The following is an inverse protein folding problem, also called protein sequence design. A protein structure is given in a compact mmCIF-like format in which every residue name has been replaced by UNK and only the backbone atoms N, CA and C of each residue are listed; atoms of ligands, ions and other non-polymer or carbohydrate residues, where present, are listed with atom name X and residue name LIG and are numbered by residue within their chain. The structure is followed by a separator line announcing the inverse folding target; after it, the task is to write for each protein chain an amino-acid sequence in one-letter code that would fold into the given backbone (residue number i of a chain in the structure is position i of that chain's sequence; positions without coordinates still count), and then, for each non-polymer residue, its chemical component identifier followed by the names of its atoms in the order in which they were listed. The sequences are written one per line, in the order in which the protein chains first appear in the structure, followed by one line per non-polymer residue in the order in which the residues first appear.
data_IF_549523431655
#
_entry.id   IF_549523431655
#
_cell.length_a   1.000
_cell.length_b   1.000
_cell.length_c   1.000
_cell.angle_alpha   90.00
_cell.angle_beta   90.00
_cell.angle_gamma   90.00
#
_symmetry.space_group_name_H-M   'P 1'
#
loop_
_entity.id
_entity.type
_entity.pdbx_description
1 polymer ?
#
# COMPACT_ATOMS: atom_id res chain seq x y z
N UNK A 1 -47.23 10.65 15.07
CA UNK A 1 -46.11 11.73 14.47
C UNK A 1 -45.06 9.99 13.64
N UNK A 2 -45.74 8.46 13.76
CA UNK A 2 -45.40 7.91 13.12
C UNK A 2 -45.44 8.26 11.62
N UNK A 3 -46.29 8.31 11.24
CA UNK A 3 -47.48 8.61 9.64
C UNK A 3 -46.40 9.50 8.93
N UNK A 4 -45.53 10.76 9.67
CA UNK A 4 -44.42 11.32 9.25
C UNK A 4 -43.38 11.08 9.17
N UNK A 5 -43.07 10.21 9.42
CA UNK A 5 -41.54 9.30 9.35
C UNK A 5 -42.02 8.94 8.34
N UNK A 6 -42.74 7.84 8.33
CA UNK A 6 -42.74 6.89 6.77
C UNK A 6 -42.82 8.06 5.67
N UNK A 7 -43.43 9.07 6.00
CA UNK A 7 -43.85 9.54 4.34
C UNK A 7 -42.35 10.43 3.86
N UNK A 8 -41.20 10.83 4.96
CA UNK A 8 -40.19 11.70 5.01
C UNK A 8 -38.98 10.47 4.46
N UNK A 9 -39.16 9.13 4.90
CA UNK A 9 -38.40 7.75 4.16
C UNK A 9 -38.57 7.60 2.84
N UNK A 10 -39.69 7.91 2.17
CA UNK A 10 -40.24 7.39 0.92
C UNK A 10 -39.71 8.21 0.03
N UNK A 11 -39.62 9.97 0.37
CA UNK A 11 -39.04 10.68 -0.40
C UNK A 11 -37.51 10.98 -0.78
N UNK A 12 -37.15 10.63 0.71
CA UNK A 12 -35.28 10.18 0.94
C UNK A 12 -35.07 9.22 -0.39
N UNK A 13 -35.89 7.53 -0.31
CA UNK A 13 -35.56 7.09 -1.62
C UNK A 13 -36.14 7.13 -2.72
N UNK A 14 -36.92 8.00 -3.30
CA UNK A 14 -37.02 8.78 -4.41
C UNK A 14 -36.70 9.53 -4.92
N UNK A 15 -35.26 10.37 -4.19
CA UNK A 15 -34.47 11.19 -4.74
C UNK A 15 -33.32 10.73 -4.33
N UNK A 16 -32.70 9.35 -4.30
CA UNK A 16 -31.37 8.92 -4.54
C UNK A 16 -31.18 8.25 -6.24
N UNK A 17 -30.07 9.33 -6.63
CA UNK A 17 -29.80 9.05 -7.84
C UNK A 17 -29.36 7.70 -7.76
N UNK A 18 -29.48 6.87 -8.30
CA UNK A 18 -29.60 5.06 -8.66
C UNK A 18 -28.10 5.10 -9.60
N UNK A 19 -26.84 5.74 -8.77
CA UNK A 19 -25.67 5.36 -9.27
C UNK A 19 -25.48 3.86 -9.57
N UNK A 20 -25.79 3.42 -10.68
CA UNK A 20 -24.82 2.02 -11.58
C UNK A 20 -23.81 2.03 -11.16
N UNK A 21 -23.34 1.37 -10.20
CA UNK A 21 -22.41 0.44 -9.82
C UNK A 21 -22.33 -0.39 -11.29
N UNK A 22 -21.66 0.33 -12.19
CA UNK A 22 -20.91 -0.21 -13.35
C UNK A 22 -19.93 -1.61 -12.65
N UNK A 23 -20.97 -2.58 -12.44
CA UNK A 23 -19.64 -4.22 -12.35
C UNK A 23 -19.45 -5.04 -13.26
N UNK A 24 -18.60 -3.81 -14.04
CA UNK A 24 -17.86 -4.73 -14.88
C UNK A 24 -17.25 -5.88 -14.36
N UNK A 25 -16.84 -6.61 -15.02
CA UNK A 25 -15.87 -7.97 -14.33
C UNK A 25 -14.77 -7.60 -14.83
N UNK A 26 -14.22 -6.75 -14.28
CA UNK A 26 -12.47 -6.57 -14.41
C UNK A 26 -12.57 -8.19 -14.35
N UNK A 27 -12.14 -8.82 -15.44
CA UNK A 27 -11.20 -9.87 -15.40
C UNK A 27 -9.86 -10.04 -14.35
N UNK A 28 -10.36 -11.46 -13.27
CA UNK A 28 -9.00 -11.20 -12.49
C UNK A 28 -7.72 -11.96 -12.91
N UNK A 29 -7.75 -11.60 -13.93
CA UNK A 29 -6.60 -11.39 -14.87
C UNK A 29 -5.84 -10.25 -15.41
N UNK A 30 -6.71 -9.10 -15.52
CA UNK A 30 -6.11 -7.89 -15.37
C UNK A 30 -6.04 -7.42 -14.16
N UNK A 31 -6.21 -7.29 -13.21
CA UNK A 31 -5.69 -7.60 -11.67
C UNK A 31 -4.82 -8.23 -11.17
N UNK A 32 -4.66 -9.39 -11.52
CA UNK A 32 -3.42 -10.32 -11.00
C UNK A 32 -2.07 -9.55 -12.10
N UNK A 33 -2.17 -9.38 -13.01
CA UNK A 33 -1.39 -8.90 -14.10
C UNK A 33 -0.84 -7.79 -13.37
N UNK A 34 -1.70 -6.70 -13.10
CA UNK A 34 -1.29 -5.39 -12.93
C UNK A 34 -0.61 -5.40 -11.24
N UNK A 35 -1.21 -6.48 -10.90
CA UNK A 35 -0.97 -6.73 -9.53
C UNK A 35 0.91 -7.42 -9.25
N UNK A 36 1.04 -8.09 -10.07
CA UNK A 36 2.23 -8.94 -10.12
C UNK A 36 3.02 -7.65 -10.44
N UNK A 37 3.14 -7.15 -11.47
CA UNK A 37 3.69 -5.79 -12.10
C UNK A 37 4.26 -4.89 -10.70
N UNK A 38 3.14 -4.45 -9.84
CA UNK A 38 3.37 -3.29 -8.93
C UNK A 38 4.55 -4.59 -7.93
N UNK A 39 3.60 -5.68 -7.83
CA UNK A 39 4.77 -6.55 -7.09
C UNK A 39 6.46 -6.65 -7.21
N UNK A 40 6.61 -6.96 -8.18
CA UNK A 40 8.01 -6.53 -8.87
C UNK A 40 8.58 -5.60 -8.84
N UNK A 41 7.82 -4.16 -8.81
CA UNK A 41 8.45 -2.70 -9.02
C UNK A 41 8.86 -2.64 -7.28
N UNK A 42 8.38 -3.40 -6.55
CA UNK A 42 8.12 -3.13 -4.97
C UNK A 42 9.74 -3.95 -4.28
N UNK A 43 9.79 -5.25 -5.00
CA UNK A 43 11.00 -6.07 -4.64
C UNK A 43 11.85 -5.35 -5.39
N UNK A 44 12.16 -4.53 -6.52
CA UNK A 44 13.37 -4.19 -7.01
C UNK A 44 13.79 -2.76 -6.43
N UNK A 45 12.55 -1.91 -5.93
CA UNK A 45 12.77 -0.79 -5.16
C UNK A 45 13.33 -1.35 -3.75
N UNK A 46 12.96 -2.61 -3.43
CA UNK A 46 13.71 -2.95 -2.21
C UNK A 46 14.88 -3.26 -2.00
N UNK A 47 15.44 -3.80 -3.55
CA UNK A 47 16.60 -4.39 -3.66
C UNK A 47 17.97 -3.22 -4.16
N UNK A 48 17.30 -2.04 -4.63
CA UNK A 48 17.68 -0.89 -4.80
C UNK A 48 18.16 0.15 -4.00
N UNK A 49 17.44 0.19 -2.61
CA UNK A 49 18.42 0.59 -1.45
C UNK A 49 19.55 0.87 -1.43
N UNK A 50 20.12 1.75 -0.99
CA UNK A 50 21.41 1.18 -0.42
C UNK A 50 21.82 0.70 0.54
N UNK A 51 21.07 0.62 1.47
CA UNK A 51 21.28 -0.17 3.04
C UNK A 51 21.23 -2.01 2.49
N UNK A 52 20.11 -2.19 1.75
CA UNK A 52 19.85 -3.52 1.16
C UNK A 52 21.20 -3.71 0.26
N UNK A 53 21.38 -3.11 -1.10
CA UNK A 53 22.49 -3.31 -1.49
C UNK A 53 23.45 -3.73 -0.86
N UNK A 54 24.17 -2.87 0.38
CA UNK A 54 25.13 -2.98 1.09
C UNK A 54 25.58 -4.09 2.15
N UNK A 55 24.19 -4.71 2.65
CA UNK A 55 24.10 -5.70 3.14
C UNK A 55 24.11 -6.94 2.17
N UNK A 56 23.61 -6.81 1.09
CA UNK A 56 23.83 -7.87 0.20
C UNK A 56 25.01 -8.57 -0.02
N UNK A 57 25.78 -7.28 -0.43
CA UNK A 57 27.12 -7.35 -0.85
C UNK A 57 28.00 -7.86 0.18
N UNK A 58 27.62 -7.31 1.37
CA UNK A 58 28.47 -7.64 3.22
C UNK A 58 28.49 -9.75 3.38
N UNK A 59 27.02 -9.94 2.13
CA UNK A 59 27.03 -11.33 2.70
C UNK A 59 27.74 -12.08 0.98
N UNK A 60 28.48 -11.16 0.40
CA UNK A 60 28.95 -12.28 -1.05
C UNK A 60 28.35 -11.91 -2.12
N UNK A 61 26.79 -11.40 -1.84
CA UNK A 61 26.15 -11.24 -2.96
C UNK A 61 26.06 -9.73 -4.14
N UNK A 62 26.40 -10.15 -5.29
CA UNK A 62 26.35 -8.58 -5.72
C UNK A 62 24.59 -8.52 -6.09
N UNK A 63 24.53 -7.11 -5.59
CA UNK A 63 23.09 -6.52 -5.83
C UNK A 63 22.70 -6.95 -7.48
N UNK A 64 23.59 -6.26 -8.15
CA UNK A 64 23.43 -6.75 -9.72
C UNK A 64 22.54 -8.18 -10.11
N UNK A 65 23.38 -9.50 -9.56
CA UNK A 65 23.12 -10.11 -9.71
C UNK A 65 21.82 -10.83 -8.99
N UNK A 66 21.51 -10.07 -7.64
CA UNK A 66 20.20 -9.95 -7.56
C UNK A 66 18.67 -9.65 -7.89
N UNK A 67 19.16 -8.59 -8.68
CA UNK A 67 18.14 -8.01 -9.44
C UNK A 67 17.49 -8.83 -10.80
N UNK A 68 19.12 -9.59 -11.44
CA UNK A 68 18.49 -10.16 -12.49
C UNK A 68 18.31 -11.74 -12.00
N UNK A 69 18.12 -11.98 -10.87
CA UNK A 69 17.08 -13.36 -9.88
C UNK A 69 15.94 -13.16 -10.02
N UNK A 70 15.22 -12.05 -9.43
CA UNK A 70 14.67 -11.03 -9.46
C UNK A 70 13.40 -10.83 -10.78
N UNK A 71 14.27 -10.74 -11.36
CA UNK A 71 14.07 -10.32 -13.37
C UNK A 71 13.59 -11.71 -13.53
N UNK A 72 14.25 -12.69 -13.60
CA UNK A 72 13.90 -13.94 -13.87
C UNK A 72 12.95 -15.24 -13.18
N UNK A 73 12.01 -14.39 -11.45
CA UNK A 73 11.34 -15.04 -11.47
C UNK A 73 9.86 -14.96 -11.70
N UNK A 74 9.27 -16.12 -11.92
CA UNK A 74 7.74 -16.28 -12.19
C UNK A 74 7.16 -15.45 -11.27
N UNK A 75 6.10 -14.92 -11.85
CA UNK A 75 4.58 -13.99 -11.00
C UNK A 75 4.25 -14.52 -10.29
N UNK A 76 4.28 -15.56 -10.01
CA UNK A 76 3.64 -16.28 -8.74
C UNK A 76 4.73 -16.28 -7.70
N UNK A 77 5.88 -16.66 -7.99
CA UNK A 77 6.87 -16.46 -6.85
C UNK A 77 7.42 -14.77 -6.49
N UNK A 78 7.31 -13.93 -7.14
CA UNK A 78 7.38 -12.51 -6.73
C UNK A 78 6.42 -12.04 -6.19
N UNK A 79 4.76 -12.27 -6.26
CA UNK A 79 3.96 -12.10 -5.59
C UNK A 79 3.89 -12.68 -4.21
N UNK A 80 4.23 -13.73 -4.05
CA UNK A 80 4.58 -14.59 -2.75
C UNK A 80 5.93 -14.16 -2.21
N UNK A 81 7.01 -13.35 -2.72
CA UNK A 81 8.20 -12.92 -2.23
C UNK A 81 7.57 -11.34 -1.74
N UNK A 82 6.95 -10.83 -2.69
CA UNK A 82 6.44 -9.29 -2.15
C UNK A 82 5.25 -9.63 -0.96
N UNK A 83 4.19 -10.14 -1.17
CA UNK A 83 3.50 -10.63 0.17
C UNK A 83 4.60 -11.04 1.49
N UNK A 84 5.31 -11.96 1.42
CA UNK A 84 6.65 -11.94 2.34
C UNK A 84 7.37 -10.36 3.00
N UNK A 85 7.69 -10.13 1.64
CA UNK A 85 8.06 -8.25 2.17
C UNK A 85 7.30 -7.34 3.17
N UNK A 86 6.28 -7.29 2.57
CA UNK A 86 5.04 -6.79 2.88
C UNK A 86 4.85 -7.24 4.91
N UNK A 87 4.89 -8.46 4.86
CA UNK A 87 4.82 -9.27 6.34
C UNK A 87 6.14 -8.97 7.13
N UNK A 88 6.92 -8.73 6.51
CA UNK A 88 8.34 -8.28 7.47
C UNK A 88 7.81 -6.94 7.25
N UNK A 89 7.71 -6.55 8.69
CA UNK A 89 7.87 -4.57 8.98
C UNK A 89 8.82 -4.30 8.29
N UNK A 90 8.67 -4.06 6.97
CA UNK A 90 9.86 -3.49 6.15
C UNK A 90 10.23 -2.23 7.14
N UNK A 91 11.57 -1.99 7.61
CA UNK A 91 11.67 -1.06 8.54
C UNK A 91 11.35 0.25 8.53
N UNK A 92 10.74 0.50 9.23
CA UNK A 92 10.20 2.05 10.11
C UNK A 92 10.93 3.21 8.94
N UNK A 93 11.22 3.79 7.87
CA UNK A 93 11.52 4.43 7.06
C UNK A 93 12.40 5.25 8.04
N UNK A 94 13.73 5.40 7.91
CA UNK A 94 13.64 6.50 8.97
C UNK A 94 13.70 7.59 8.53
N UNK A 95 12.89 8.13 7.04
CA UNK A 95 11.79 9.06 6.92
C UNK A 95 10.53 9.19 7.78
N UNK A 96 10.05 7.97 7.68
CA UNK A 96 9.02 7.60 8.19
C UNK A 96 8.54 8.22 9.69
N UNK A 97 9.42 7.58 10.45
CA UNK A 97 10.33 7.35 12.16
C UNK A 97 9.87 8.81 12.08
N UNK A 98 11.12 9.83 11.18
CA UNK A 98 11.49 11.02 11.40
C UNK A 98 10.29 11.76 11.17
N UNK A 99 9.33 11.52 10.49
CA UNK A 99 7.63 12.17 10.24
C UNK A 99 6.94 11.73 10.84
N UNK A 100 6.81 10.69 12.09
CA UNK A 100 6.02 11.10 13.01
C UNK A 100 6.86 11.51 14.16
N UNK A 101 7.96 11.46 14.23
CA UNK A 101 8.31 12.71 15.70
C UNK A 101 8.10 14.15 15.36
N UNK A 102 8.12 14.14 14.35
CA UNK A 102 8.14 15.75 13.82
C UNK A 102 6.64 15.52 14.28
N UNK A 103 5.41 15.47 13.91
CA UNK A 103 3.82 15.27 13.82
C UNK A 103 3.53 15.08 15.57
N UNK A 104 4.43 14.06 16.19
CA UNK A 104 3.98 14.44 17.75
C UNK A 104 4.79 15.88 18.49
N UNK A 105 5.90 15.98 18.02
CA UNK A 105 6.52 17.12 18.58
C UNK A 105 5.45 18.57 17.95
N UNK A 106 5.17 18.45 16.95
CA UNK A 106 4.40 19.34 16.65
C UNK A 106 2.59 19.42 17.59
N UNK A 107 2.34 18.46 17.57
CA UNK A 107 0.67 17.88 17.84
C UNK A 107 1.10 18.92 19.41
N UNK A 108 2.33 18.30 20.39
CA UNK A 108 2.72 18.80 21.85
C UNK A 108 2.82 19.93 21.87
N UNK A 109 3.27 20.83 20.83
CA UNK A 109 3.93 22.39 21.43
C UNK A 109 2.45 22.75 20.92
N UNK A 110 1.39 22.59 19.73
CA UNK A 110 -0.06 23.06 19.90
C UNK A 110 -0.37 22.92 20.89
N UNK A 111 -0.49 21.69 21.35
CA UNK A 111 -1.28 21.79 22.48
C UNK A 111 -0.61 22.44 24.03
N UNK A 112 0.31 23.02 24.17
CA UNK A 112 0.68 23.95 25.41
C UNK A 112 0.49 24.82 24.53
N UNK A 113 0.50 25.58 23.45
CA UNK A 113 -0.10 26.94 23.03
C UNK A 113 -0.98 27.31 22.79
N UNK A 114 -1.87 26.05 22.86
CA UNK A 114 -3.68 26.44 22.67
C UNK A 114 -3.84 26.16 24.27
N UNK A 115 -3.41 25.92 25.24
CA UNK A 115 -3.57 25.91 27.03
C UNK A 115 -3.12 27.36 27.90
#
# INVERSE_FOLDING_TARGET
MNNMLCRLLIALMAWTPFQMAHAGMIGTEQVVSAASSADRTTVLNVLSRTDVASQLQSLGINPAQARDRVQAMSDQEISALASRLDSLPAGADSSGAVLLIIIIAAAVWWYMYKR
#
